data_IF_533480989550
#
_entry.id   IF_533480989550
#
_cell.length_a   1.000
_cell.length_b   1.000
_cell.length_c   1.000
_cell.angle_alpha   90.00
_cell.angle_beta   90.00
_cell.angle_gamma   90.00
#
_symmetry.space_group_name_H-M   'P 1'
#
loop_
_entity.id
_entity.type
_entity.pdbx_description
1 polymer ?
#
# COMPACT_ATOMS: atom_id res chain seq x y z
N UNK A 1 2.77 0.75 0.03
CA UNK A 1 4.17 2.24 0.41
C UNK A 1 3.53 2.48 1.46
N UNK A 2 3.54 3.32 2.31
CA UNK A 2 3.34 4.19 3.19
C UNK A 2 3.93 5.61 3.37
N UNK A 3 4.93 5.73 2.66
CA UNK A 3 5.26 6.91 2.69
C UNK A 3 6.57 7.33 1.44
N UNK A 4 6.85 8.24 1.08
CA UNK A 4 7.95 8.78 0.29
C UNK A 4 8.33 10.71 0.41
N UNK A 5 9.63 10.45 -0.08
CA UNK A 5 10.57 11.88 0.27
C UNK A 5 9.56 13.01 -0.07
N UNK A 6 8.64 13.04 -0.80
CA UNK A 6 7.80 14.10 -1.15
C UNK A 6 8.72 15.70 -1.49
N UNK A 7 10.07 15.52 -2.14
CA UNK A 7 11.13 16.30 -2.56
C UNK A 7 11.27 15.71 -4.04
N UNK A 8 11.12 15.24 -4.40
CA UNK A 8 12.01 14.84 -5.76
C UNK A 8 10.78 14.73 -6.70
N UNK A 9 11.26 15.14 -8.62
CA UNK A 9 10.56 14.90 -9.35
C UNK A 9 9.97 14.41 -9.72
N UNK A 10 10.03 12.76 -9.14
CA UNK A 10 8.64 11.89 -9.43
C UNK A 10 7.69 12.12 -8.41
N UNK A 11 7.93 12.49 -7.22
CA UNK A 11 7.04 12.63 -5.97
C UNK A 11 5.95 14.31 -6.37
N UNK A 12 6.56 14.77 -7.19
CA UNK A 12 5.98 16.27 -7.76
C UNK A 12 4.86 16.01 -9.14
N UNK A 13 5.39 14.78 -9.66
CA UNK A 13 4.58 14.62 -10.71
C UNK A 13 3.04 13.36 -10.23
N UNK A 14 2.83 12.99 -9.06
CA UNK A 14 2.01 12.06 -8.39
C UNK A 14 2.61 10.89 -8.29
N UNK A 15 4.69 10.37 -8.52
CA UNK A 15 4.68 9.15 -9.25
C UNK A 15 5.69 8.93 -8.02
N UNK A 16 4.95 8.66 -6.67
CA UNK A 16 5.45 8.45 -5.68
C UNK A 16 6.07 7.68 -5.33
N UNK A 17 5.57 6.48 -6.41
CA UNK A 17 5.58 4.49 -6.28
C UNK A 17 6.84 4.90 -7.10
N UNK A 18 7.71 5.75 -7.73
CA UNK A 18 8.95 5.17 -8.30
C UNK A 18 10.22 6.32 -7.94
N UNK A 19 9.57 6.61 -6.65
CA UNK A 19 10.88 7.32 -5.66
C UNK A 19 11.74 6.61 -5.39
N UNK A 20 12.85 7.20 -5.45
CA UNK A 20 14.02 6.47 -4.75
C UNK A 20 14.13 6.27 -3.67
N UNK A 21 13.54 6.91 -2.92
CA UNK A 21 13.43 7.17 -1.30
C UNK A 21 11.81 6.70 -0.75
N UNK A 22 11.51 5.47 -1.49
CA UNK A 22 10.20 5.03 -1.22
C UNK A 22 10.39 4.30 0.37
N UNK A 23 9.04 4.48 0.61
CA UNK A 23 8.89 3.61 2.41
C UNK A 23 7.76 2.53 1.89
N UNK A 24 8.19 1.55 2.12
CA UNK A 24 7.44 0.40 1.65
C UNK A 24 6.61 0.22 3.58
N UNK A 25 5.69 -0.36 2.71
CA UNK A 25 4.58 -0.57 4.37
C UNK A 25 5.21 -2.01 5.02
N UNK A 26 6.33 -2.40 5.14
CA UNK A 26 7.04 -3.46 5.98
C UNK A 26 8.30 -3.31 5.58
N UNK A 27 9.36 -3.67 6.78
CA UNK A 27 10.84 -3.72 6.47
C UNK A 27 11.60 -2.64 5.81
N UNK A 28 11.42 -1.42 5.59
CA UNK A 28 12.11 -0.36 5.17
C UNK A 28 12.20 0.68 6.36
N UNK A 29 13.15 1.18 6.28
CA UNK A 29 13.50 2.26 7.30
C UNK A 29 12.38 3.36 6.83
N UNK A 30 11.49 3.92 7.97
CA UNK A 30 10.89 4.88 7.88
C UNK A 30 11.75 6.60 7.74
N UNK A 31 10.79 7.76 8.12
CA UNK A 31 11.52 8.99 7.99
C UNK A 31 12.66 8.88 9.18
N UNK A 32 11.91 8.93 10.26
CA UNK A 32 12.92 8.85 11.40
C UNK A 32 13.75 7.64 11.73
N UNK A 33 14.12 6.88 10.67
CA UNK A 33 14.56 5.81 11.00
C UNK A 33 14.45 4.28 11.62
N UNK A 34 12.99 4.22 12.02
CA UNK A 34 12.47 3.12 12.28
C UNK A 34 12.39 2.66 11.60
N UNK A 35 11.94 0.77 12.13
CA UNK A 35 11.74 0.37 10.52
C UNK A 35 9.99 0.37 10.73
N UNK A 36 9.51 0.30 9.58
CA UNK A 36 8.16 -0.46 9.23
C UNK A 36 7.89 -1.25 9.01
N UNK A 37 6.30 -1.54 10.03
CA UNK A 37 5.63 -3.15 10.59
C UNK A 37 4.33 -3.47 9.59
N UNK A 38 4.38 -4.39 8.83
CA UNK A 38 3.48 -4.26 8.14
C UNK A 38 2.05 -4.45 8.60
N UNK A 39 0.98 -4.66 8.18
CA UNK A 39 -0.44 -4.66 9.00
C UNK A 39 -0.68 -6.04 9.11
N UNK A 40 0.03 -6.41 9.95
CA UNK A 40 -0.10 -7.97 10.73
C UNK A 40 0.09 -8.17 11.93
N UNK A 41 -0.05 -6.49 12.64
CA UNK A 41 0.12 -5.90 13.88
C UNK A 41 -1.02 -5.98 14.66
N UNK A 42 -1.46 -6.04 15.91
CA UNK A 42 -2.59 -5.53 16.72
C UNK A 42 -3.02 -4.02 16.39
N UNK A 43 -2.23 -3.08 15.93
CA UNK A 43 -2.07 -1.72 15.74
C UNK A 43 -2.00 -1.07 14.05
N UNK A 44 -2.69 -0.89 13.34
CA UNK A 44 -2.18 -0.60 12.01
C UNK A 44 -2.88 1.25 11.91
N UNK A 45 -2.22 2.14 12.28
CA UNK A 45 -2.27 3.39 12.14
C UNK A 45 -3.15 3.91 10.82
N UNK A 46 -4.95 3.62 10.66
CA UNK A 46 -5.54 4.14 9.69
C UNK A 46 -6.66 3.40 9.50
N UNK A 47 -6.60 2.14 9.90
CA UNK A 47 -7.84 1.15 9.81
C UNK A 47 -8.60 0.45 11.16
N UNK A 48 -8.85 1.03 12.24
CA UNK A 48 -9.10 0.88 13.61
C UNK A 48 -10.67 1.20 13.25
N UNK A 49 -11.83 0.01 12.53
CA UNK A 49 -13.14 -0.36 12.64
C UNK A 49 -13.26 -1.49 12.98
N UNK A 50 -13.88 -2.07 14.60
CA UNK A 50 -14.40 -3.72 14.89
C UNK A 50 -15.67 -3.50 13.89
N UNK A 51 -15.54 -5.42 13.60
CA UNK A 51 -16.58 -6.05 13.40
C UNK A 51 -16.12 -6.42 12.06
N UNK A 52 -15.47 -6.89 11.07
CA UNK A 52 -15.33 -7.82 10.23
C UNK A 52 -14.74 -9.13 10.14
N UNK A 53 -15.73 -9.73 9.83
CA UNK A 53 -14.98 -11.25 9.25
C UNK A 53 -14.68 -11.19 7.93
N UNK A 54 -13.21 -11.69 7.50
CA UNK A 54 -12.87 -11.88 6.16
C UNK A 54 -12.57 -13.39 5.83
N UNK A 55 -12.84 -13.99 4.71
CA UNK A 55 -12.42 -15.63 4.04
C UNK A 55 -11.67 -14.85 2.58
N UNK A 56 -10.63 -15.93 2.31
CA UNK A 56 -10.34 -15.67 1.10
C UNK A 56 -10.00 -16.85 0.45
N UNK A 57 -10.67 -17.19 -0.58
CA UNK A 57 -10.27 -18.57 -1.92
C UNK A 57 -9.83 -17.57 -2.75
N UNK A 58 -8.62 -17.88 -4.29
CA UNK A 58 -7.93 -17.39 -5.51
C UNK A 58 -8.98 -18.22 -6.16
N UNK A 59 -8.93 -17.56 -7.55
CA UNK A 59 -9.27 -15.97 -7.75
C UNK A 59 -8.06 -15.07 -7.19
N UNK A 60 -7.02 -15.09 -7.37
CA UNK A 60 -6.21 -13.82 -6.41
C UNK A 60 -6.29 -12.97 -6.97
N UNK A 61 -5.96 -11.63 -6.09
CA UNK A 61 -6.51 -10.41 -5.90
C UNK A 61 -6.11 -9.39 -7.24
N UNK A 62 -4.75 -9.68 -7.64
CA UNK A 62 -4.70 -8.44 -9.36
C UNK A 62 -5.52 -8.88 -10.39
N UNK A 63 -5.85 -9.86 -10.08
CA UNK A 63 -6.15 -10.91 -11.59
C UNK A 63 -7.64 -10.49 -12.27
N UNK A 64 -8.25 -10.70 -10.41
CA UNK A 64 -9.48 -11.25 -10.53
C UNK A 64 -10.14 -8.97 -10.28
N UNK A 65 -9.62 -8.52 -10.20
CA UNK A 65 -9.16 -6.55 -10.00
C UNK A 65 -9.25 -6.35 -11.39
N UNK A 66 -8.34 -6.68 -12.32
CA UNK A 66 -8.23 -6.19 -13.48
C UNK A 66 -8.89 -7.18 -14.58
N UNK A 67 -10.03 -8.16 -14.53
CA UNK A 67 -11.44 -8.24 -15.40
C UNK A 67 -12.16 -7.73 -14.53
N UNK A 68 -12.30 -7.29 -13.64
CA UNK A 68 -13.39 -6.37 -13.35
C UNK A 68 -12.76 -4.74 -13.60
N UNK A 69 -12.26 -4.38 -13.72
CA UNK A 69 -11.41 -3.27 -14.44
C UNK A 69 -11.74 -3.45 -15.70
N UNK A 70 -11.41 -4.33 -16.52
CA UNK A 70 -11.73 -4.38 -17.88
C UNK A 70 -12.66 -4.93 -18.47
N UNK A 71 -13.81 -4.88 -17.61
CA UNK A 71 -14.71 -5.12 -18.32
C UNK A 71 -16.03 -3.78 -17.57
N UNK A 72 -15.65 -3.12 -17.12
CA UNK A 72 -15.64 -1.66 -16.23
C UNK A 72 -15.56 -0.74 -17.54
N UNK A 73 -14.50 -0.98 -18.23
CA UNK A 73 -13.68 0.27 -18.91
C UNK A 73 -14.31 -0.08 -20.35
N UNK A 74 -14.96 -1.19 -20.82
CA UNK A 74 -15.05 -1.07 -22.05
C UNK A 74 -15.26 -2.70 -22.58
#
# INVERSE_FOLDING_TARGET
MVGSCRSCDRCAKDLENYCTKIILAYNSPDHDGTKTYGGYSDMYFGLSKPGMHLGVVGLGGLGHVAVKFGKAFG
#
